data_IF_671782181927
#
_entry.id   IF_671782181927
#
_cell.length_a   1.000
_cell.length_b   1.000
_cell.length_c   1.000
_cell.angle_alpha   90.00
_cell.angle_beta   90.00
_cell.angle_gamma   90.00
#
_symmetry.space_group_name_H-M   'P 1'
#
loop_
_entity.id
_entity.type
_entity.pdbx_description
1 polymer ?
#
# COMPACT_ATOMS: atom_id res chain seq x y z
N UNK A 1 1.45 32.61 39.16
CA UNK A 1 0.99 32.64 37.80
C UNK A 1 2.26 33.12 36.42
N UNK A 2 2.30 31.82 35.64
CA UNK A 2 2.38 32.21 34.30
C UNK A 2 1.72 31.75 33.43
N UNK A 3 1.51 32.42 32.78
CA UNK A 3 0.10 32.36 31.12
C UNK A 3 -0.01 31.18 30.69
N UNK A 4 -1.57 31.28 30.02
CA UNK A 4 -1.44 30.28 29.19
C UNK A 4 -0.76 30.82 27.45
N UNK A 5 -0.39 29.71 27.24
CA UNK A 5 0.18 30.28 25.56
C UNK A 5 -0.96 29.38 24.86
N UNK A 6 -1.68 30.60 24.03
CA UNK A 6 -3.08 29.75 22.97
C UNK A 6 -2.09 29.46 21.68
N UNK A 7 -2.13 28.35 21.67
CA UNK A 7 -2.12 27.45 20.34
C UNK A 7 -2.94 27.80 18.79
N UNK A 8 -3.74 28.56 19.01
CA UNK A 8 -4.65 29.12 18.07
C UNK A 8 -3.91 30.05 16.63
N UNK A 9 -3.14 30.57 17.05
CA UNK A 9 -2.52 31.12 16.16
C UNK A 9 -0.80 30.89 15.08
N UNK A 10 -0.71 29.47 15.03
CA UNK A 10 0.36 29.04 14.27
C UNK A 10 -0.23 28.76 12.74
N UNK A 11 -0.94 28.75 12.88
CA UNK A 11 -1.48 28.44 11.16
C UNK A 11 -1.40 29.66 10.60
N UNK A 12 -0.87 29.33 8.74
CA UNK A 12 -0.92 30.12 7.71
C UNK A 12 1.02 31.09 7.86
N UNK A 13 1.83 31.04 8.64
CA UNK A 13 3.17 32.00 8.56
C UNK A 13 3.71 31.27 7.91
N UNK A 14 4.22 30.23 8.81
CA UNK A 14 5.44 29.13 8.70
C UNK A 14 5.65 28.64 7.15
N UNK A 15 4.71 28.74 6.40
CA UNK A 15 4.71 28.19 5.46
C UNK A 15 5.85 28.77 3.91
N UNK A 16 5.95 30.11 4.24
CA UNK A 16 6.38 31.17 3.51
C UNK A 16 7.49 31.69 3.97
N UNK A 17 7.90 31.30 5.65
CA UNK A 17 9.49 31.34 5.81
C UNK A 17 10.27 30.45 5.94
N UNK A 18 9.69 29.28 5.46
CA UNK A 18 10.28 27.65 4.34
C UNK A 18 10.35 27.86 3.27
N UNK A 19 10.67 28.52 2.10
CA UNK A 19 10.80 28.95 1.23
C UNK A 19 12.02 30.31 0.80
N UNK A 20 11.51 31.42 1.68
CA UNK A 20 12.45 32.58 1.71
C UNK A 20 13.59 32.53 2.74
N UNK A 21 14.11 31.12 2.94
CA UNK A 21 15.37 31.51 3.81
C UNK A 21 16.61 30.26 2.88
N UNK A 22 16.25 30.44 1.88
CA UNK A 22 17.03 30.01 1.24
C UNK A 22 16.82 30.76 -0.60
N UNK A 23 17.76 31.74 -0.39
CA UNK A 23 17.98 32.32 -1.61
C UNK A 23 18.96 31.90 -2.11
N UNK A 24 18.61 31.80 -3.17
CA UNK A 24 19.38 31.16 -4.84
C UNK A 24 20.64 30.56 -5.18
N UNK A 25 20.33 29.09 -5.24
CA UNK A 25 21.35 28.13 -6.22
C UNK A 25 20.96 26.56 -5.99
N UNK A 26 19.07 26.86 -6.05
CA UNK A 26 18.67 25.64 -6.57
C UNK A 26 17.23 26.08 -7.84
N UNK A 27 17.83 24.69 -9.16
CA UNK A 27 16.79 24.49 -10.29
C UNK A 27 15.40 25.28 -9.79
N UNK A 28 14.69 25.83 -10.07
CA UNK A 28 13.21 26.42 -10.61
C UNK A 28 12.48 25.06 -9.98
N UNK A 29 11.70 24.89 -9.16
CA UNK A 29 10.69 23.28 -9.54
C UNK A 29 9.63 24.15 -10.05
N UNK A 30 9.65 22.74 -10.95
CA UNK A 30 8.49 23.22 -11.87
C UNK A 30 7.28 23.02 -11.68
N UNK A 31 5.91 23.46 -12.09
CA UNK A 31 4.82 23.39 -11.68
C UNK A 31 4.09 22.19 -11.19
N UNK A 32 4.63 20.98 -11.91
CA UNK A 32 3.66 19.82 -11.42
C UNK A 32 4.54 18.97 -10.10
N UNK A 33 5.62 19.95 -10.08
CA UNK A 33 6.87 18.75 -8.81
C UNK A 33 5.87 20.34 -7.57
N UNK A 34 6.12 20.93 -8.41
CA UNK A 34 4.90 21.95 -6.74
C UNK A 34 3.45 21.73 -6.33
N UNK A 35 2.71 21.35 -7.63
CA UNK A 35 1.75 20.72 -7.56
C UNK A 35 1.65 19.28 -6.31
N UNK A 36 2.56 18.32 -6.74
CA UNK A 36 2.35 17.36 -5.96
C UNK A 36 3.18 17.55 -4.36
N UNK A 37 4.06 18.69 -4.11
CA UNK A 37 4.16 18.94 -2.73
C UNK A 37 3.20 19.08 -2.17
N UNK A 38 2.15 19.97 -2.62
CA UNK A 38 1.31 20.83 -2.25
C UNK A 38 -0.07 19.75 -1.78
N UNK A 39 -0.39 19.24 -2.53
CA UNK A 39 -1.48 17.94 -2.49
C UNK A 39 -0.87 16.56 -1.67
N UNK A 40 -0.15 15.49 -2.20
CA UNK A 40 0.75 14.56 -1.55
C UNK A 40 1.75 14.80 -0.13
N UNK A 41 2.60 15.58 -0.69
CA UNK A 41 3.50 16.04 0.16
C UNK A 41 2.82 16.60 1.51
N UNK A 42 1.74 17.76 0.81
CA UNK A 42 1.11 18.20 2.44
C UNK A 42 0.75 17.10 3.19
N UNK A 43 -0.09 15.96 2.88
CA UNK A 43 -0.79 14.96 3.08
C UNK A 43 0.18 14.07 4.12
N UNK A 44 1.38 13.80 3.33
CA UNK A 44 2.32 13.32 3.89
C UNK A 44 3.27 13.95 5.23
N UNK A 45 2.96 15.05 5.04
CA UNK A 45 3.40 16.01 6.16
C UNK A 45 2.51 15.87 7.62
N UNK A 46 1.48 16.13 7.40
CA UNK A 46 0.50 15.77 8.32
C UNK A 46 0.02 14.20 9.14
N UNK A 47 0.39 13.22 8.14
CA UNK A 47 0.61 11.76 8.99
C UNK A 47 1.83 11.52 9.94
N UNK A 48 2.92 12.13 8.77
CA UNK A 48 4.08 12.00 9.98
C UNK A 48 4.31 12.53 11.50
N UNK A 49 3.67 14.17 11.45
CA UNK A 49 3.35 14.60 12.31
C UNK A 49 1.90 14.04 13.62
N UNK A 50 1.70 13.64 12.95
CA UNK A 50 0.10 12.92 13.59
C UNK A 50 0.55 11.46 14.01
N UNK A 51 1.64 10.91 13.23
CA UNK A 51 2.21 9.75 13.85
C UNK A 51 3.45 10.18 15.12
N UNK A 52 3.59 11.15 15.04
CA UNK A 52 4.83 11.33 16.35
C UNK A 52 6.06 11.60 15.75
N UNK A 53 6.27 11.45 14.64
CA UNK A 53 7.68 11.67 13.94
C UNK A 53 8.17 12.59 14.44
N UNK A 54 9.41 12.66 15.02
CA UNK A 54 10.36 13.96 15.53
C UNK A 54 10.40 15.22 14.49
N UNK A 55 11.00 16.42 14.23
CA UNK A 55 10.68 16.89 13.83
C UNK A 55 11.92 16.91 12.59
N UNK A 56 13.16 16.46 12.79
CA UNK A 56 14.00 16.40 11.89
C UNK A 56 14.09 15.33 11.13
N UNK A 57 12.78 13.76 11.39
CA UNK A 57 12.81 12.80 10.61
C UNK A 57 11.61 13.29 9.56
N UNK A 58 11.08 14.57 10.07
CA UNK A 58 9.70 15.07 9.25
C UNK A 58 10.47 15.70 8.15
N UNK A 59 11.12 16.80 8.24
CA UNK A 59 11.78 17.30 7.16
C UNK A 59 12.55 16.83 6.31
N UNK A 60 12.87 15.50 7.02
CA UNK A 60 14.25 14.67 6.06
C UNK A 60 13.69 14.25 4.85
N UNK A 61 12.14 13.46 5.50
CA UNK A 61 11.29 12.67 4.83
C UNK A 61 10.99 13.72 3.56
N UNK A 62 10.18 14.89 4.02
CA UNK A 62 9.18 15.45 2.98
C UNK A 62 10.87 16.25 1.83
N UNK A 63 11.79 16.57 2.29
CA UNK A 63 12.83 16.54 1.49
C UNK A 63 12.82 15.84 0.35
N UNK A 64 13.32 14.27 1.20
CA UNK A 64 13.16 13.10 0.11
C UNK A 64 11.79 13.12 -0.85
N UNK A 65 10.96 13.44 -0.19
CA UNK A 65 9.57 13.02 -1.29
C UNK A 65 9.58 14.41 -2.10
N UNK A 66 10.12 15.43 -1.71
CA UNK A 66 10.04 16.76 -3.01
C UNK A 66 11.62 16.42 -4.22
N UNK A 67 12.13 15.72 -3.50
CA UNK A 67 13.31 15.82 -4.66
C UNK A 67 13.95 14.61 -5.19
N UNK A 68 13.27 13.41 -4.69
CA UNK A 68 13.26 12.20 -5.36
C UNK A 68 11.98 11.88 -5.86
N UNK A 69 10.87 12.02 -5.10
CA UNK A 69 9.24 11.37 -5.65
C UNK A 69 8.68 12.55 -6.19
N UNK A 70 8.17 13.50 -6.53
CA UNK A 70 7.62 14.51 -6.43
C UNK A 70 8.06 14.69 -8.05
N UNK A 71 9.04 14.91 -8.50
CA UNK A 71 9.27 15.20 -10.36
C UNK A 71 8.86 13.81 -11.28
N UNK A 72 8.35 12.51 -10.20
CA UNK A 72 8.05 11.09 -10.96
C UNK A 72 6.54 10.56 -10.37
N UNK A 73 5.84 12.07 -10.64
CA UNK A 73 4.54 11.46 -10.20
C UNK A 73 3.99 12.12 -11.47
N UNK A 74 4.26 12.69 -12.38
CA UNK A 74 3.85 12.48 -13.83
C UNK A 74 3.52 14.55 -13.92
N UNK A 75 2.84 14.56 -14.87
CA UNK A 75 1.69 15.88 -14.98
C UNK A 75 0.86 16.28 -13.92
N UNK A 76 0.95 17.30 -13.10
CA UNK A 76 -0.29 17.72 -12.59
C UNK A 76 -1.86 17.54 -13.29
N UNK A 77 -2.83 17.74 -12.64
CA UNK A 77 -3.74 17.34 -13.42
C UNK A 77 -4.48 18.48 -14.33
N UNK A 78 -4.60 18.85 -15.43
CA UNK A 78 -5.02 19.57 -16.66
C UNK A 78 -6.63 19.45 -16.42
N UNK A 79 -7.72 20.16 -16.41
CA UNK A 79 -9.13 20.01 -17.46
C UNK A 79 -8.75 19.23 -18.87
N UNK A 80 -8.84 18.55 -19.73
CA UNK A 80 -8.87 18.19 -21.32
C UNK A 80 -7.46 17.57 -22.27
N UNK A 81 -6.30 17.40 -20.70
CA UNK A 81 -5.10 16.77 -20.90
C UNK A 81 -4.94 15.81 -20.89
N UNK A 82 -4.98 14.91 -21.52
CA UNK A 82 -3.91 13.55 -21.50
C UNK A 82 -3.61 13.15 -20.51
N UNK A 83 -3.99 12.06 -19.44
CA UNK A 83 -3.30 12.11 -17.42
C UNK A 83 -2.86 10.45 -17.85
N UNK A 84 -1.65 9.94 -17.85
CA UNK A 84 -1.75 8.66 -17.38
C UNK A 84 -2.24 8.29 -16.50
N UNK A 85 -3.26 6.69 -16.83
CA UNK A 85 -3.90 6.55 -15.71
C UNK A 85 -3.28 5.68 -14.97
N UNK A 86 -2.61 5.88 -13.95
CA UNK A 86 -1.64 4.92 -12.59
C UNK A 86 -2.87 3.66 -12.35
N UNK A 87 -2.38 2.71 -12.26
CA UNK A 87 -2.86 1.73 -11.32
C UNK A 87 -3.23 1.88 -9.99
N UNK A 88 -2.36 2.31 -9.40
CA UNK A 88 -1.71 2.75 -7.78
C UNK A 88 -3.18 2.79 -7.22
N UNK A 89 -3.94 4.04 -7.50
CA UNK A 89 -5.36 4.34 -7.16
C UNK A 89 -6.95 4.03 -7.88
N UNK A 90 -7.41 4.13 -7.61
CA UNK A 90 -8.84 3.88 -8.57
C UNK A 90 -9.01 5.55 -9.14
N UNK A 91 -8.56 6.83 -8.53
CA UNK A 91 -8.49 7.76 -9.00
C UNK A 91 -7.63 8.34 -10.15
N UNK A 92 -7.01 6.96 -10.52
CA UNK A 92 -5.44 7.21 -11.15
C UNK A 92 -4.37 8.39 -10.37
N UNK A 93 -4.64 8.73 -9.00
CA UNK A 93 -3.60 8.68 -8.08
C UNK A 93 -2.66 8.15 -7.95
N UNK A 94 -1.26 8.84 -8.36
CA UNK A 94 -0.29 8.01 -8.94
C UNK A 94 0.56 7.46 -8.01
N UNK A 95 0.10 8.25 -6.23
CA UNK A 95 0.75 7.56 -4.76
C UNK A 95 -0.24 7.36 -3.67
N UNK A 96 -0.04 6.59 -3.30
CA UNK A 96 -0.80 6.01 -2.00
C UNK A 96 -0.18 5.84 -0.52
N UNK A 97 -0.92 6.80 0.36
CA UNK A 97 -0.14 6.27 1.66
C UNK A 97 -0.95 5.35 2.33
N UNK A 98 0.23 5.42 3.11
CA UNK A 98 -0.78 4.11 4.38
C UNK A 98 -0.10 4.53 5.81
N UNK A 99 -0.74 4.02 6.52
CA UNK A 99 -0.69 3.80 8.20
C UNK A 99 -0.24 2.50 9.04
N UNK A 100 0.84 2.16 9.49
CA UNK A 100 0.85 1.04 9.81
C UNK A 100 0.67 1.17 11.51
N UNK A 101 -0.30 0.94 11.85
CA UNK A 101 -0.45 0.63 13.55
C UNK A 101 0.30 -0.25 13.86
N UNK A 102 0.54 -1.54 13.59
CA UNK A 102 1.52 -2.26 14.02
C UNK A 102 0.41 -3.41 15.05
N UNK A 103 1.19 -4.00 16.24
CA UNK A 103 0.66 -4.24 16.77
C UNK A 103 0.95 -3.83 18.66
N UNK A 104 0.51 -4.28 19.34
CA UNK A 104 0.23 -3.92 20.87
C UNK A 104 1.08 -2.07 21.04
N UNK A 105 0.42 -1.17 20.34
CA UNK A 105 -0.36 0.39 20.95
C UNK A 105 1.23 1.02 20.36
N UNK A 106 2.35 0.36 19.89
CA UNK A 106 3.23 1.08 19.21
C UNK A 106 3.32 2.40 18.12
N UNK A 107 4.43 2.90 18.37
CA UNK A 107 4.50 4.51 17.09
C UNK A 107 4.14 3.57 15.58
N UNK A 108 3.21 4.70 15.16
CA UNK A 108 2.80 3.95 13.36
C UNK A 108 3.58 4.13 13.02
N UNK A 109 3.88 3.29 11.59
CA UNK A 109 5.03 3.90 10.23
C UNK A 109 4.22 4.26 9.61
N UNK A 110 4.44 5.50 8.74
CA UNK A 110 3.77 5.70 7.50
C UNK A 110 4.72 5.65 6.64
N UNK A 111 4.08 4.61 5.50
CA UNK A 111 4.47 4.48 4.26
C UNK A 111 3.82 4.73 3.08
N UNK A 112 4.36 5.36 2.55
CA UNK A 112 3.30 5.63 0.41
C UNK A 112 4.28 4.79 0.02
N UNK A 113 3.15 4.18 -1.58
CA UNK A 113 3.45 3.55 -2.61
C UNK A 113 3.47 4.46 -3.93
N UNK A 114 4.11 4.49 -4.69
CA UNK A 114 4.12 5.35 -6.08
C UNK A 114 4.25 4.61 -7.49
N UNK A 115 3.59 5.27 -8.45
CA UNK A 115 3.93 4.64 -9.61
C UNK A 115 4.88 5.90 -10.71
N UNK A 116 6.16 5.87 -11.07
CA UNK A 116 7.09 6.31 -11.64
C UNK A 116 6.76 6.80 -13.17
N UNK A 117 6.11 8.35 -13.12
CA UNK A 117 5.26 8.53 -14.37
C UNK A 117 6.08 9.61 -14.94
N UNK A 118 6.13 9.61 -16.00
CA UNK A 118 6.87 11.02 -16.69
C UNK A 118 5.75 11.97 -17.11
N UNK A 119 6.87 13.14 -17.41
CA UNK A 119 5.56 14.34 -17.65
C UNK A 119 4.90 14.24 -19.03
N UNK A 120 5.27 13.06 -20.05
CA UNK A 120 4.78 12.84 -21.24
C UNK A 120 3.94 11.85 -21.30
N UNK A 121 3.76 10.86 -20.07
CA UNK A 121 3.03 9.10 -20.09
C UNK A 121 1.56 9.36 -20.30
N UNK A 122 0.96 8.57 -21.16
CA UNK A 122 -0.33 8.83 -21.86
C UNK A 122 -0.25 9.60 -22.95
N UNK A 123 0.62 10.61 -23.61
CA UNK A 123 0.58 11.63 -24.39
C UNK A 123 1.11 10.40 -26.01
N UNK A 124 0.55 11.54 -27.14
CA UNK A 124 1.52 10.91 -28.50
C UNK A 124 2.84 10.56 -28.45
N UNK A 125 3.35 11.45 -27.45
CA UNK A 125 5.10 11.02 -27.49
C UNK A 125 5.50 10.09 -26.33
N UNK A 126 4.43 9.56 -25.30
CA UNK A 126 4.87 8.02 -24.96
C UNK A 126 3.49 7.69 -24.32
N UNK A 127 3.17 6.60 -25.31
CA UNK A 127 1.86 6.60 -25.32
C UNK A 127 1.85 5.14 -23.36
N UNK A 128 2.75 5.01 -23.56
CA UNK A 128 3.24 3.83 -22.81
C UNK A 128 3.98 3.53 -21.26
N UNK A 129 4.58 5.27 -21.08
CA UNK A 129 5.27 5.91 -19.98
C UNK A 129 6.59 4.18 -19.74
N UNK A 130 7.43 4.67 -20.81
CA UNK A 130 8.59 3.80 -21.15
C UNK A 130 9.53 4.67 -20.34
N UNK A 131 10.68 3.43 -20.13
CA UNK A 131 12.11 4.23 -18.98
C UNK A 131 12.05 5.30 -18.04
N UNK A 132 10.65 5.59 -17.52
CA UNK A 132 10.68 6.02 -16.35
C UNK A 132 10.78 5.69 -15.18
N UNK A 133 10.17 4.44 -15.50
CA UNK A 133 10.86 3.63 -14.35
C UNK A 133 11.81 2.80 -13.61
N UNK A 134 12.43 2.95 -14.83
CA UNK A 134 14.51 2.72 -14.90
C UNK A 134 15.19 3.75 -14.89
N UNK A 135 14.86 5.33 -14.89
CA UNK A 135 15.32 6.32 -14.45
C UNK A 135 15.08 6.53 -12.88
N UNK A 136 13.68 6.39 -12.39
CA UNK A 136 13.59 6.27 -10.78
C UNK A 136 14.11 5.28 -9.89
N UNK A 137 14.33 4.39 -10.72
CA UNK A 137 14.91 2.97 -10.10
C UNK A 137 16.81 3.56 -9.73
N UNK A 138 16.88 3.87 -10.66
CA UNK A 138 18.60 4.07 -10.46
C UNK A 138 18.58 5.66 -9.59
N UNK A 139 17.87 6.35 -9.78
CA UNK A 139 17.93 7.50 -8.78
C UNK A 139 17.36 7.04 -7.51
N UNK A 140 16.50 6.43 -7.24
CA UNK A 140 16.17 5.38 -6.05
C UNK A 140 17.74 4.89 -4.91
N UNK A 141 17.93 3.75 -5.96
CA UNK A 141 19.25 3.31 -5.24
C UNK A 141 20.01 4.08 -5.21
N UNK A 142 20.06 5.17 -5.87
CA UNK A 142 21.52 5.58 -5.75
C UNK A 142 21.15 7.13 -4.25
N UNK A 143 20.08 6.93 -3.67
CA UNK A 143 19.82 7.98 -2.66
C UNK A 143 19.65 6.84 -1.40
N UNK A 144 19.60 5.40 -1.63
CA UNK A 144 19.68 4.86 -0.46
C UNK A 144 20.55 3.91 -0.78
N UNK A 145 22.11 4.17 -0.60
CA UNK A 145 23.33 3.47 -0.84
C UNK A 145 23.45 1.60 0.08
N UNK A 146 22.67 1.79 1.04
CA UNK A 146 22.31 0.28 1.95
C UNK A 146 21.01 -0.50 0.63
N UNK A 147 20.59 -0.17 -0.25
CA UNK A 147 19.69 -1.14 -0.92
C UNK A 147 20.32 -1.99 -1.58
N UNK A 148 19.90 -3.31 -1.38
CA UNK A 148 20.17 -4.66 -2.18
C UNK A 148 19.23 -4.51 -3.59
N UNK A 149 20.18 -4.82 -4.67
CA UNK A 149 19.39 -4.84 -5.78
C UNK A 149 19.41 -5.89 -6.33
N UNK A 150 19.59 -7.41 -5.77
CA UNK A 150 20.10 -8.33 -6.46
C UNK A 150 18.61 -9.21 -7.18
N UNK A 151 17.95 -8.96 -6.27
CA UNK A 151 16.67 -9.63 -6.64
C UNK A 151 15.66 -8.01 -7.20
N UNK A 152 15.79 -7.10 -7.25
CA UNK A 152 15.41 -5.98 -8.24
C UNK A 152 15.77 -5.74 -9.46
N UNK A 153 17.38 -6.41 -9.69
CA UNK A 153 17.52 -6.83 -11.35
C UNK A 153 16.95 -7.96 -11.77
N UNK A 154 17.29 -9.09 -11.14
CA UNK A 154 16.26 -10.01 -11.54
C UNK A 154 14.97 -10.26 -11.78
N UNK A 155 14.37 -9.49 -11.16
CA UNK A 155 12.38 -9.37 -11.40
C UNK A 155 12.42 -8.29 -12.72
N UNK A 156 13.34 -7.65 -12.04
CA UNK A 156 13.19 -5.86 -13.37
C UNK A 156 13.43 -6.27 -14.76
N UNK A 157 14.42 -7.11 -15.39
CA UNK A 157 14.91 -8.14 -16.21
C UNK A 157 13.69 -8.91 -16.84
N UNK A 158 13.67 -9.99 -16.16
CA UNK A 158 12.56 -10.85 -16.06
C UNK A 158 10.79 -9.99 -16.62
N UNK A 159 10.20 -8.72 -16.20
CA UNK A 159 9.42 -8.30 -16.24
C UNK A 159 9.42 -6.80 -17.25
N UNK A 160 10.59 -6.29 -17.50
CA UNK A 160 10.37 -4.83 -18.28
C UNK A 160 10.77 -5.24 -19.86
N UNK A 161 10.20 -6.77 -20.39
CA UNK A 161 9.93 -6.60 -21.76
C UNK A 161 9.04 -6.09 -22.93
N UNK A 162 9.27 -5.51 -23.53
CA UNK A 162 8.57 -4.72 -24.82
C UNK A 162 7.31 -5.69 -25.26
N UNK A 163 6.11 -5.05 -25.32
CA UNK A 163 4.84 -5.32 -25.29
C UNK A 163 4.03 -4.69 -26.13
N UNK A 164 3.70 -5.18 -26.87
CA UNK A 164 2.28 -4.53 -27.64
C UNK A 164 0.99 -4.18 -26.91
N UNK A 165 0.55 -3.32 -27.13
CA UNK A 165 -0.95 -2.56 -27.12
C UNK A 165 -1.91 -3.05 -26.31
N UNK A 166 -1.84 -4.36 -25.97
CA UNK A 166 -3.28 -4.89 -25.30
C UNK A 166 -2.93 -5.63 -24.26
N UNK A 167 -2.92 -4.85 -23.03
CA UNK A 167 -2.85 -5.21 -21.52
C UNK A 167 -4.26 -5.94 -21.10
N UNK A 168 -4.00 -7.55 -20.83
CA UNK A 168 -5.52 -7.91 -20.82
C UNK A 168 -5.79 -7.77 -19.60
N UNK A 169 -4.97 -6.76 -18.59
CA UNK A 169 -5.16 -6.68 -17.25
C UNK A 169 -6.23 -5.05 -16.66
N UNK A 170 -6.57 -4.83 -17.92
CA UNK A 170 -7.49 -3.48 -17.77
C UNK A 170 -6.35 -2.02 -17.43
N UNK A 171 -5.10 -2.21 -17.20
CA UNK A 171 -4.13 -1.11 -16.94
C UNK A 171 -3.18 -1.18 -17.54
N UNK A 172 -1.96 -0.16 -17.66
CA UNK A 172 -0.82 0.22 -18.15
C UNK A 172 0.20 0.36 -16.90
N UNK A 173 0.28 0.17 -16.18
CA UNK A 173 1.30 0.18 -15.05
C UNK A 173 1.97 -0.79 -15.08
N UNK A 174 3.25 -0.71 -14.75
CA UNK A 174 4.46 -1.95 -14.89
C UNK A 174 5.11 -2.30 -13.89
N UNK A 175 5.46 -0.94 -13.30
CA UNK A 175 6.54 -1.27 -11.61
C UNK A 175 5.75 -0.06 -10.77
N UNK A 176 5.91 -0.23 -10.01
CA UNK A 176 5.67 0.53 -8.60
C UNK A 176 6.91 0.96 -7.60
N UNK A 177 6.96 1.14 -6.88
CA UNK A 177 8.06 1.78 -5.37
C UNK A 177 7.44 2.00 -4.54
N UNK A 178 7.99 1.50 -4.02
CA UNK A 178 7.72 1.74 -1.96
C UNK A 178 8.93 2.17 -0.78
N UNK A 179 8.22 3.03 -0.33
CA UNK A 179 8.98 3.38 0.73
C UNK A 179 8.08 3.29 2.56
N UNK A 180 9.34 2.28 3.12
CA UNK A 180 8.56 2.25 4.60
C UNK A 180 9.40 2.86 5.38
N UNK A 181 9.02 4.47 5.56
CA UNK A 181 9.46 5.08 6.54
C UNK A 181 9.74 5.18 7.81
N UNK A 182 10.95 4.31 8.41
CA UNK A 182 11.02 4.57 9.99
C UNK A 182 12.19 5.93 10.20
N UNK A 183 12.31 6.33 11.60
CA UNK A 183 12.95 7.55 11.81
C UNK A 183 14.53 7.53 11.32
N UNK A 184 14.68 6.01 11.84
CA UNK A 184 16.48 5.89 11.37
C UNK A 184 16.62 5.28 9.74
N UNK A 185 15.63 4.75 9.42
CA UNK A 185 16.35 4.47 7.81
C UNK A 185 14.95 4.04 7.13
N UNK A 186 14.90 4.82 5.63
CA UNK A 186 13.86 4.02 4.55
C UNK A 186 13.82 2.58 4.20
N UNK A 187 13.19 1.78 4.31
CA UNK A 187 13.23 0.22 3.51
C UNK A 187 12.78 0.58 2.19
N UNK A 188 13.18 0.66 0.84
CA UNK A 188 12.91 0.19 -0.67
C UNK A 188 11.87 -1.26 -0.50
N UNK A 189 10.76 -0.65 -1.44
CA UNK A 189 10.37 -1.99 -2.09
C UNK A 189 10.17 -1.69 -3.31
N UNK A 190 10.07 -3.19 -4.10
CA UNK A 190 9.31 -2.65 -5.47
C UNK A 190 7.84 -3.46 -5.90
N UNK A 191 7.24 -3.52 -6.89
CA UNK A 191 6.17 -3.83 -7.46
C UNK A 191 6.09 -4.06 -8.83
N UNK A 192 5.96 -5.69 -9.73
CA UNK A 192 6.20 -5.28 -10.77
C UNK A 192 5.09 -6.07 -11.06
N UNK A 193 4.57 -5.94 -12.38
CA UNK A 193 2.88 -6.40 -13.32
C UNK A 193 2.91 -7.58 -14.19
N UNK A 194 2.96 -8.84 -13.74
CA UNK A 194 3.35 -9.79 -14.43
C UNK A 194 2.41 -10.36 -15.71
N UNK A 195 1.24 -9.74 -15.69
CA UNK A 195 -0.04 -9.79 -17.04
C UNK A 195 0.48 -9.52 -18.41
N UNK A 196 1.61 -8.47 -18.63
CA UNK A 196 1.90 -8.13 -19.50
C UNK A 196 2.88 -9.43 -20.28
N UNK A 197 3.64 -9.84 -19.22
CA UNK A 197 4.45 -11.40 -19.78
C UNK A 197 3.83 -12.36 -19.59
N UNK A 198 2.61 -12.75 -19.56
CA UNK A 198 2.23 -13.59 -18.66
C UNK A 198 1.17 -13.40 -20.48
N UNK A 199 0.81 -12.67 -20.85
CA UNK A 199 0.12 -12.44 -22.13
C UNK A 199 0.62 -12.71 -23.11
N UNK A 200 2.23 -12.26 -23.45
CA UNK A 200 3.11 -12.29 -24.66
C UNK A 200 3.38 -13.72 -24.73
N UNK A 201 3.81 -14.46 -23.85
CA UNK A 201 3.94 -15.89 -23.71
C UNK A 201 3.14 -16.71 -23.68
N UNK A 202 1.57 -16.61 -23.75
CA UNK A 202 0.93 -17.32 -23.91
C UNK A 202 0.60 -18.16 -22.33
N UNK A 203 1.29 -18.10 -21.24
CA UNK A 203 0.78 -18.63 -19.95
C UNK A 203 0.00 -18.03 -18.75
N UNK A 204 -0.31 -18.20 -18.14
CA UNK A 204 -0.95 -18.10 -16.84
C UNK A 204 -0.13 -17.26 -16.14
N UNK A 205 -0.72 -16.04 -15.36
CA UNK A 205 0.04 -15.14 -14.50
C UNK A 205 0.85 -16.04 -13.59
N UNK A 206 0.00 -16.98 -12.96
CA UNK A 206 0.89 -17.94 -11.79
C UNK A 206 2.11 -18.45 -12.43
N UNK A 207 2.07 -19.19 -13.55
CA UNK A 207 3.09 -20.02 -14.16
C UNK A 207 4.17 -18.91 -14.37
N UNK A 208 4.14 -17.41 -14.89
CA UNK A 208 5.29 -16.89 -15.24
C UNK A 208 5.66 -16.08 -13.82
N UNK A 209 4.52 -16.19 -13.18
CA UNK A 209 5.34 -15.70 -11.61
C UNK A 209 6.31 -16.95 -11.05
N UNK A 210 5.67 -18.09 -11.28
CA UNK A 210 6.58 -19.54 -10.84
C UNK A 210 8.12 -19.26 -11.28
N UNK A 211 7.80 -19.25 -12.75
CA UNK A 211 9.07 -19.33 -13.56
C UNK A 211 9.69 -18.19 -12.63
N UNK A 212 9.47 -17.23 -12.78
CA UNK A 212 9.95 -15.49 -12.51
C UNK A 212 10.89 -16.09 -10.40
N UNK A 213 10.16 -16.55 -10.66
CA UNK A 213 10.86 -17.09 -8.54
C UNK A 213 11.45 -17.85 -8.73
N UNK A 214 11.65 -19.26 -9.47
CA UNK A 214 11.91 -20.31 -9.68
C UNK A 214 13.84 -19.99 -9.74
N UNK A 215 13.92 -18.95 -10.92
CA UNK A 215 15.06 -18.56 -11.73
C UNK A 215 15.81 -17.77 -10.87
N UNK A 216 14.79 -16.91 -9.46
CA UNK A 216 15.47 -15.65 -8.53
C UNK A 216 16.70 -16.13 -7.89
N UNK A 217 17.57 -15.59 -7.35
CA UNK A 217 18.80 -15.89 -6.51
C UNK A 217 18.41 -16.25 -5.24
N UNK A 218 18.71 -17.40 -4.63
CA UNK A 218 18.55 -18.01 -3.76
C UNK A 218 16.89 -18.58 -3.14
N UNK A 219 16.05 -18.89 -4.26
CA UNK A 219 14.95 -19.46 -4.80
C UNK A 219 15.27 -20.73 -4.96
N UNK A 220 15.97 -21.77 -4.47
CA UNK A 220 15.88 -23.05 -4.78
C UNK A 220 14.81 -24.19 -4.85
N UNK A 221 14.10 -25.14 -5.35
CA UNK A 221 13.06 -25.33 -4.14
C UNK A 221 13.16 -26.15 -3.44
N UNK A 222 14.06 -26.65 -2.50
CA UNK A 222 13.81 -26.70 -0.99
C UNK A 222 13.63 -25.23 0.26
N UNK A 223 14.02 -24.13 -0.82
CA UNK A 223 14.24 -22.84 0.23
C UNK A 223 12.44 -22.40 -0.03
N UNK A 224 12.25 -22.78 -1.12
CA UNK A 224 10.47 -21.86 -1.57
C UNK A 224 9.43 -23.16 -1.53
N UNK A 225 9.29 -23.99 -0.34
CA UNK A 225 8.70 -25.22 -0.36
C UNK A 225 7.11 -24.31 -0.09
N UNK A 226 7.43 -23.29 0.80
CA UNK A 226 5.79 -22.36 1.27
C UNK A 226 4.89 -21.89 -0.63
N UNK A 227 5.66 -21.51 -1.06
CA UNK A 227 5.14 -20.92 -2.49
C UNK A 227 5.03 -22.38 -3.08
N UNK A 228 5.46 -23.31 -3.18
CA UNK A 228 5.22 -24.91 -3.98
C UNK A 228 3.87 -25.03 -3.49
N UNK A 229 3.34 -24.89 -1.80
CA UNK A 229 2.07 -25.24 -0.72
C UNK A 229 1.10 -23.92 -1.53
N UNK A 230 1.45 -22.83 -1.90
CA UNK A 230 0.14 -21.76 -2.57
C UNK A 230 -0.12 -22.04 -3.81
N UNK A 231 0.98 -22.52 -5.19
CA UNK A 231 0.76 -22.74 -6.07
C UNK A 231 0.03 -24.04 -6.56
N UNK A 232 0.01 -25.33 -5.59
CA UNK A 232 -0.72 -26.03 -5.63
C UNK A 232 -1.94 -25.92 -5.27
N UNK A 233 -2.12 -24.76 -3.85
CA UNK A 233 -3.29 -23.88 -3.83
C UNK A 233 -4.41 -23.71 -4.75
N UNK A 234 -3.53 -22.63 -4.99
CA UNK A 234 -4.41 -22.11 -6.79
C UNK A 234 -4.57 -23.01 -7.51
N UNK A 235 -3.65 -23.65 -7.94
CA UNK A 235 -3.97 -24.91 -9.31
C UNK A 235 -5.49 -25.66 -8.99
N UNK A 236 -5.64 -26.55 -7.05
CA UNK A 236 -6.51 -26.97 -7.13
C UNK A 236 -8.13 -25.83 -6.84
N UNK A 237 -7.62 -24.59 -7.60
CA UNK A 237 -9.39 -23.53 -7.20
C UNK A 237 -8.69 -22.94 -8.86
N UNK A 238 -8.33 -23.93 -9.92
CA UNK A 238 -8.25 -23.07 -11.00
C UNK A 238 -9.10 -22.58 -11.60
N UNK A 239 -10.70 -22.93 -11.05
CA UNK A 239 -11.82 -22.62 -11.63
C UNK A 239 -12.55 -21.22 -10.60
N UNK A 240 -11.95 -20.63 -9.82
CA UNK A 240 -11.80 -19.29 -9.54
C UNK A 240 -11.20 -18.37 -10.35
N UNK A 241 -10.51 -18.77 -11.24
CA UNK A 241 -9.69 -17.23 -11.33
C UNK A 241 -9.10 -16.62 -11.27
N UNK A 242 -8.35 -16.83 -9.55
CA UNK A 242 -7.90 -16.02 -8.82
C UNK A 242 -6.32 -14.83 -10.09
N UNK A 243 -6.97 -13.55 -9.36
CA UNK A 243 -6.59 -12.47 -10.36
C UNK A 243 -4.92 -12.22 -9.81
N UNK A 244 -3.97 -12.68 -10.23
CA UNK A 244 -2.41 -12.68 -10.05
C UNK A 244 -2.07 -11.35 -10.46
N UNK A 245 -2.63 -10.17 -9.58
CA UNK A 245 -2.47 -8.87 -10.21
C UNK A 245 -0.94 -8.60 -9.71
N UNK A 246 0.30 -8.58 -8.77
CA UNK A 246 1.39 -8.18 -8.42
C UNK A 246 2.23 -8.94 -7.74
N UNK A 247 3.57 -8.85 -8.08
CA UNK A 247 4.90 -9.52 -7.32
C UNK A 247 5.71 -8.30 -6.69
N UNK A 248 5.59 -8.53 -5.55
CA UNK A 248 6.49 -7.53 -4.48
C UNK A 248 7.78 -7.39 -3.76
N UNK A 249 8.58 -7.14 -3.34
CA UNK A 249 9.64 -7.67 -2.98
C UNK A 249 10.28 -6.35 -2.04
N UNK A 250 11.43 -6.89 -1.01
CA UNK A 250 12.06 -5.63 -0.29
C UNK A 250 13.36 -5.64 -1.06
N UNK A 251 13.81 -4.71 -0.89
CA UNK A 251 15.02 -4.15 -1.77
C UNK A 251 16.30 -4.34 -0.32
N UNK A 252 16.29 -5.63 0.49
CA UNK A 252 16.96 -5.51 1.61
C UNK A 252 17.71 -7.23 0.54
N UNK A 253 19.13 -7.71 1.55
CA UNK A 253 19.90 -8.68 1.01
C UNK A 253 18.97 -10.08 1.31
N UNK A 254 19.31 -11.10 -0.03
CA UNK A 254 18.27 -12.13 -0.04
C UNK A 254 17.43 -12.58 1.06
N UNK A 255 18.17 -13.05 2.27
CA UNK A 255 17.94 -13.83 2.93
C UNK A 255 16.84 -13.09 4.25
N UNK A 256 16.88 -12.29 4.00
CA UNK A 256 15.68 -11.03 4.58
C UNK A 256 14.69 -10.48 3.81
N UNK A 257 15.03 -10.43 2.51
CA UNK A 257 13.72 -10.23 1.45
C UNK A 257 12.28 -11.01 2.06
N UNK A 258 11.68 -10.32 1.26
CA UNK A 258 9.74 -10.79 1.14
C UNK A 258 9.95 -11.26 -0.06
N UNK A 259 9.21 -11.76 -0.74
CA UNK A 259 8.33 -12.24 -2.44
C UNK A 259 6.82 -11.82 -1.57
N UNK A 260 6.53 -10.80 -2.45
CA UNK A 260 4.81 -11.07 -2.16
C UNK A 260 4.14 -11.02 -3.14
N UNK A 261 3.42 -12.04 -3.25
CA UNK A 261 2.16 -12.22 -4.61
C UNK A 261 0.98 -11.87 -3.94
N UNK A 262 0.37 -10.47 -4.64
CA UNK A 262 -0.61 -10.09 -4.75
C UNK A 262 -1.73 -11.09 -5.59
N UNK A 263 -2.88 -11.24 -4.91
CA UNK A 263 -3.89 -11.92 -5.53
C UNK A 263 -5.25 -11.38 -5.07
N UNK A 264 -6.04 -11.81 -6.27
CA UNK A 264 -7.65 -11.29 -5.87
C UNK A 264 -8.83 -12.18 -6.42
N UNK A 265 -9.45 -12.31 -5.41
CA UNK A 265 -11.01 -13.21 -5.12
C UNK A 265 -12.09 -12.73 -5.35
N UNK A 266 -12.79 -12.91 -6.00
CA UNK A 266 -13.92 -11.91 -6.80
C UNK A 266 -15.00 -12.15 -5.86
N UNK A 267 -15.30 -13.49 -4.80
CA UNK A 267 -16.09 -13.71 -4.12
C UNK A 267 -15.63 -12.91 -2.88
N UNK A 268 -16.75 -12.78 -2.21
CA UNK A 268 -17.01 -11.35 -0.81
C UNK A 268 -17.36 -11.68 -0.04
N UNK A 269 -17.56 -12.92 0.38
CA UNK A 269 -18.72 -13.71 1.58
C UNK A 269 -17.31 -14.03 2.41
N UNK A 270 -17.93 -14.12 3.52
CA UNK A 270 -16.91 -14.25 4.39
C UNK A 270 -15.89 -15.26 4.82
N UNK A 271 -16.98 -16.54 4.01
CA UNK A 271 -16.38 -18.02 3.97
C UNK A 271 -15.83 -18.05 2.70
N UNK A 272 -15.14 -17.41 1.68
CA UNK A 272 -14.25 -17.29 1.02
C UNK A 272 -13.07 -16.43 1.54
N UNK A 273 -13.06 -15.45 2.10
CA UNK A 273 -12.36 -14.99 3.59
C UNK A 273 -11.33 -16.19 3.93
N UNK A 274 -12.22 -16.69 4.64
CA UNK A 274 -11.45 -17.80 5.27
C UNK A 274 -11.00 -19.00 4.55
N UNK A 275 -11.51 -19.11 3.29
CA UNK A 275 -11.05 -20.11 2.86
C UNK A 275 -9.16 -19.81 2.42
N UNK A 276 -9.14 -18.59 1.64
CA UNK A 276 -8.09 -17.74 1.14
C UNK A 276 -6.77 -17.69 2.37
N UNK A 277 -7.46 -16.84 3.74
CA UNK A 277 -6.30 -16.70 4.36
C UNK A 277 -6.07 -17.63 5.45
N UNK A 278 -6.56 -19.10 5.22
CA UNK A 278 -6.25 -19.95 5.78
C UNK A 278 -5.61 -21.25 4.26
N UNK A 279 -5.32 -20.63 3.19
CA UNK A 279 -4.93 -21.10 2.27
C UNK A 279 -5.43 -22.70 2.06
N UNK A 280 -7.13 -22.80 2.32
CA UNK A 280 -7.59 -23.96 2.45
C UNK A 280 -7.34 -24.99 3.35
N UNK A 281 -7.14 -24.29 4.58
CA UNK A 281 -6.59 -25.53 5.67
C UNK A 281 -5.18 -25.49 5.91
N UNK A 282 -4.18 -24.75 4.91
CA UNK A 282 -3.07 -25.10 5.23
C UNK A 282 -2.50 -24.14 6.46
N UNK A 283 -3.28 -23.27 6.57
CA UNK A 283 -2.68 -22.47 8.13
C UNK A 283 -3.98 -22.65 8.34
N UNK A 284 -3.43 -22.95 9.78
CA UNK A 284 -4.67 -23.29 10.95
C UNK A 284 -3.59 -23.08 12.31
N UNK A 285 -4.45 -23.45 13.32
CA UNK A 285 -3.94 -23.92 15.00
C UNK A 285 -5.06 -22.62 15.98
N UNK A 286 -4.55 -22.72 17.05
CA UNK A 286 -5.09 -21.68 17.31
C UNK A 286 -5.23 -20.45 17.46
N UNK A 287 -3.97 -19.75 17.55
CA UNK A 287 -4.11 -18.07 17.22
C UNK A 287 -4.52 -17.86 15.68
N UNK A 288 -4.60 -18.98 14.60
CA UNK A 288 -5.26 -18.51 13.67
C UNK A 288 -6.69 -18.57 13.93
N UNK A 289 -7.70 -19.47 14.53
CA UNK A 289 -8.93 -19.50 14.98
C UNK A 289 -9.51 -17.68 15.75
N UNK A 290 -8.44 -17.81 16.68
CA UNK A 290 -8.95 -16.66 17.64
C UNK A 290 -8.41 -15.49 16.45
N UNK A 291 -7.48 -14.98 15.17
CA UNK A 291 -7.50 -14.09 14.35
C UNK A 291 -8.09 -13.90 13.34
N UNK A 292 -9.14 -15.50 12.76
CA UNK A 292 -10.02 -14.92 12.03
C UNK A 292 -11.69 -14.34 12.89
N UNK A 293 -11.68 -14.75 14.01
CA UNK A 293 -12.86 -14.36 15.16
C UNK A 293 -12.47 -12.79 14.74
N UNK A 294 -10.96 -12.44 15.47
CA UNK A 294 -10.99 -10.79 15.40
C UNK A 294 -11.03 -9.90 13.93
N UNK A 295 -11.17 -11.19 12.92
CA UNK A 295 -11.24 -10.33 11.83
C UNK A 295 -12.22 -10.50 11.30
N UNK A 296 -13.09 -11.59 11.87
CA UNK A 296 -14.71 -11.03 11.26
C UNK A 296 -15.48 -9.74 11.95
N UNK A 297 -14.86 -9.78 13.30
CA UNK A 297 -15.42 -8.50 13.93
C UNK A 297 -15.02 -7.52 13.47
N UNK A 298 -13.48 -7.21 13.01
CA UNK A 298 -13.52 -6.06 12.21
C UNK A 298 -14.14 -5.91 10.91
N UNK A 299 -14.01 -6.60 9.87
CA UNK A 299 -15.20 -6.75 8.60
C UNK A 299 -16.43 -6.20 8.98
N UNK A 300 -17.59 -6.86 9.98
CA UNK A 300 -18.31 -6.76 9.99
C UNK A 300 -18.49 -4.65 10.50
N UNK A 301 -17.85 -4.57 11.23
CA UNK A 301 -17.79 -2.85 11.63
C UNK A 301 -17.13 -1.96 10.24
N UNK A 302 -16.38 -2.52 9.83
CA UNK A 302 -15.66 -1.68 8.47
C UNK A 302 -16.87 -1.99 7.61
N UNK A 303 -17.70 -2.50 7.28
CA UNK A 303 -18.57 -3.27 6.41
C UNK A 303 -19.99 -2.91 6.30
N UNK A 304 -20.58 -2.93 7.69
CA UNK A 304 -21.45 -2.80 8.73
C UNK A 304 -22.32 -4.30 7.92
N UNK A 305 -21.61 -5.27 8.09
CA UNK A 305 -22.21 -6.43 8.18
C UNK A 305 -22.42 -7.32 9.08
N UNK A 306 -22.39 -6.63 10.51
CA UNK A 306 -22.94 -7.27 11.54
C UNK A 306 -23.84 -8.16 11.19
N UNK A 307 -23.67 -9.32 12.15
CA UNK A 307 -24.98 -10.89 12.08
C UNK A 307 -25.21 -11.26 10.48
N UNK A 308 -24.78 -10.43 9.44
CA UNK A 308 -24.52 -11.60 8.55
C UNK A 308 -24.19 -12.67 8.39
N UNK A 309 -24.78 -13.80 7.80
CA UNK A 309 -24.26 -15.38 7.51
C UNK A 309 -22.78 -15.13 6.56
N UNK A 310 -21.65 -16.44 7.22
CA UNK A 310 -20.49 -16.29 6.10
C UNK A 310 -20.80 -16.40 4.83
N UNK A 311 -21.32 -17.37 4.76
CA UNK A 311 -21.86 -17.17 2.79
C UNK A 311 -22.75 -16.86 2.26
N UNK A 312 -22.90 -15.02 3.13
CA UNK A 312 -23.63 -13.98 2.05
C UNK A 312 -22.58 -13.52 1.94
N UNK A 313 -22.71 -12.98 0.29
CA UNK A 313 -21.19 -12.24 -0.38
C UNK A 313 -21.81 -10.34 -0.20
N UNK A 314 -21.20 -9.75 -0.08
CA UNK A 314 -20.85 -8.57 0.10
C UNK A 314 -21.73 -8.05 -1.58
N UNK A 315 -22.67 -6.58 -1.49
CA UNK A 315 -23.30 -6.60 -2.99
C UNK A 315 -22.26 -6.24 -4.27
N UNK A 316 -23.30 -7.15 -5.25
CA UNK A 316 -22.18 -7.23 -6.82
C UNK A 316 -21.54 -5.67 -6.64
N UNK A 317 -20.68 -5.60 -7.00
CA UNK A 317 -19.39 -4.62 -7.54
C UNK A 317 -19.06 -4.63 -8.58
N UNK A 318 -19.11 -4.81 -10.18
CA UNK A 318 -18.30 -4.54 -11.14
C UNK A 318 -17.22 -3.64 -11.38
N UNK A 319 -16.72 -2.87 -10.41
CA UNK A 319 -15.42 -2.19 -10.66
C UNK A 319 -14.12 -2.90 -10.46
N UNK A 320 -13.13 -2.97 -11.56
CA UNK A 320 -11.97 -3.39 -11.69
C UNK A 320 -11.56 -4.30 -10.14
N UNK A 321 -11.02 -3.17 -9.36
CA UNK A 321 -10.90 -3.13 -7.72
C UNK A 321 -11.54 -3.48 -7.05
N UNK A 322 -12.57 -4.26 -7.35
CA UNK A 322 -13.78 -4.99 -6.70
C UNK A 322 -13.29 -6.08 -6.13
N UNK A 323 -14.27 -6.97 -5.03
CA UNK A 323 -13.31 -8.64 -4.89
C UNK A 323 -12.57 -8.21 -3.70
N UNK A 324 -12.35 -9.19 -3.15
CA UNK A 324 -10.84 -9.13 -1.77
C UNK A 324 -9.44 -9.60 -2.39
N UNK A 325 -8.75 -9.03 -1.82
CA UNK A 325 -7.05 -8.57 -2.41
C UNK A 325 -6.71 -9.13 -1.14
N UNK A 326 -5.39 -10.50 -1.57
CA UNK A 326 -4.45 -10.99 -0.47
C UNK A 326 -3.24 -10.90 -0.87
N UNK A 327 -2.10 -10.48 -0.18
CA UNK A 327 -0.86 -11.35 -0.51
C UNK A 327 -0.15 -12.36 0.25
N UNK A 328 -0.04 -13.46 -0.33
CA UNK A 328 0.77 -14.29 -0.03
C UNK A 328 2.40 -13.81 0.25
N UNK A 329 2.91 -14.13 1.53
CA UNK A 329 4.43 -13.78 1.79
C UNK A 329 4.89 -14.99 1.70
N UNK A 330 6.50 -14.93 0.91
CA UNK A 330 7.59 -16.08 0.54
C UNK A 330 8.66 -15.38 1.58
N UNK A 331 8.77 -15.90 2.49
CA UNK A 331 10.41 -15.56 2.83
C UNK A 331 11.39 -16.93 2.51
N UNK A 332 12.67 -16.69 1.80
CA UNK A 332 13.30 -18.42 1.55
C UNK A 332 13.48 -19.13 2.86
N UNK A 333 13.50 -20.18 3.32
CA UNK A 333 13.52 -21.39 4.07
C UNK A 333 12.07 -21.34 4.95
N UNK A 334 11.51 -20.33 4.96
CA UNK A 334 10.50 -20.50 5.97
C UNK A 334 9.27 -21.26 5.32
N UNK A 335 9.06 -22.36 6.11
CA UNK A 335 7.85 -23.70 5.60
C UNK A 335 6.50 -22.48 6.08
N UNK A 336 6.31 -21.83 6.95
CA UNK A 336 4.94 -21.29 7.52
C UNK A 336 4.59 -20.08 6.29
N UNK A 337 3.56 -20.19 5.69
CA UNK A 337 2.96 -19.51 4.79
C UNK A 337 1.86 -17.93 5.68
N UNK A 338 2.42 -17.42 5.21
CA UNK A 338 1.87 -15.96 5.68
C UNK A 338 0.43 -15.12 4.38
N UNK A 339 -0.43 -14.82 4.71
CA UNK A 339 -1.55 -14.18 3.87
C UNK A 339 -1.67 -13.14 4.22
N UNK A 340 -1.68 -11.77 4.04
CA UNK A 340 -2.33 -10.50 4.45
C UNK A 340 -3.52 -10.29 3.70
N UNK A 341 -4.84 -9.98 4.06
CA UNK A 341 -6.38 -9.64 3.41
C UNK A 341 -5.95 -8.24 3.25
N UNK A 342 -6.52 -7.33 2.09
CA UNK A 342 -7.09 -6.15 2.29
C UNK A 342 -7.84 -5.96 1.58
N UNK A 343 -8.86 -5.56 3.12
CA UNK A 343 -10.60 -5.68 3.04
C UNK A 343 -10.48 -4.25 1.87
N UNK A 344 -11.38 -3.86 0.61
CA UNK A 344 -11.82 -2.66 0.08
C UNK A 344 -12.91 -1.82 0.65
N UNK A 345 -12.43 -1.55 1.33
CA UNK A 345 -13.42 -0.87 2.01
C UNK A 345 -14.21 0.63 1.16
N UNK A 346 -13.53 0.97 0.32
CA UNK A 346 -13.49 1.77 -1.03
C UNK A 346 -15.22 1.23 -1.71
N UNK A 347 -14.94 0.09 -1.67
CA UNK A 347 -16.14 -0.43 -2.82
C UNK A 347 -17.57 -1.22 -1.89
N UNK A 348 -17.08 -0.89 -0.90
CA UNK A 348 -18.31 -2.13 0.24
C UNK A 348 -18.56 -1.23 1.59
N UNK A 349 -18.05 0.02 1.90
CA UNK A 349 -18.25 0.30 3.32
C UNK A 349 -19.25 1.49 2.80
N UNK A 350 -19.92 1.87 3.66
CA UNK A 350 -20.90 3.25 3.60
C UNK A 350 -20.33 4.46 3.12
N UNK A 351 -19.78 4.78 4.34
CA UNK A 351 -18.41 6.31 4.16
C UNK A 351 -17.19 6.34 4.92
N UNK A 352 -16.42 7.28 4.73
CA UNK A 352 -14.64 6.96 5.19
C UNK A 352 -15.13 7.02 7.13
N UNK A 353 -16.26 7.83 7.16
CA UNK A 353 -16.70 8.51 8.61
C UNK A 353 -16.80 7.02 9.49
N UNK A 354 -17.48 6.34 8.83
CA UNK A 354 -17.51 4.79 9.27
C UNK A 354 -16.37 3.80 9.58
N UNK A 355 -15.86 3.90 8.77
CA UNK A 355 -14.40 3.43 8.59
C UNK A 355 -13.49 4.33 9.57
N UNK A 356 -13.27 5.41 9.90
CA UNK A 356 -12.79 5.91 10.79
C UNK A 356 -13.33 5.37 12.32
N UNK A 357 -14.55 5.09 12.78
CA UNK A 357 -15.01 5.00 14.20
C UNK A 357 -14.76 3.47 13.82
N UNK A 358 -14.81 2.60 13.00
CA UNK A 358 -14.70 1.21 12.77
C UNK A 358 -13.57 1.05 13.37
N UNK A 359 -12.59 1.38 12.65
CA UNK A 359 -10.78 1.46 12.98
C UNK A 359 -10.44 2.21 14.85
N UNK A 360 -11.11 3.35 15.04
CA UNK A 360 -11.04 4.02 16.06
C UNK A 360 -11.92 2.32 17.49
N UNK A 361 -12.55 1.83 17.25
CA UNK A 361 -13.42 1.11 18.38
C UNK A 361 -12.73 -0.21 18.46
N UNK A 362 -12.08 -0.66 17.19
CA UNK A 362 -11.31 -1.73 17.07
C UNK A 362 -9.74 -1.69 17.52
N UNK A 363 -9.28 -0.54 16.99
CA UNK A 363 -7.64 0.27 18.12
C UNK A 363 -8.37 0.60 18.80
N UNK A 364 -8.84 1.05 20.06
CA UNK A 364 -8.88 1.30 21.30
C UNK A 364 -9.31 0.14 21.66
N UNK A 365 -10.30 -1.00 21.22
CA UNK A 365 -10.21 -2.63 21.67
C UNK A 365 -9.21 -3.42 21.87
N UNK A 366 -8.47 -2.96 21.14
CA UNK A 366 -6.92 -3.99 21.21
C UNK A 366 -6.00 -2.87 21.96
N UNK A 367 -5.56 -2.11 22.51
CA UNK A 367 -4.74 -1.51 23.21
C UNK A 367 -5.61 -1.25 24.76
N UNK A 368 -6.97 -1.84 24.96
CA UNK A 368 -7.40 -1.81 26.36
C UNK A 368 -7.41 -3.16 26.65
N UNK A 369 -6.68 -4.33 26.13
CA UNK A 369 -6.00 -5.77 26.65
C UNK A 369 -4.44 -5.56 26.96
N UNK A 370 -3.88 -4.59 26.40
CA UNK A 370 -2.60 -4.36 27.01
C UNK A 370 -2.32 -3.97 28.48
N UNK A 371 -1.46 -4.22 29.30
CA UNK A 371 -1.38 -3.87 30.36
C UNK A 371 -1.15 -2.54 30.89
N UNK A 372 -1.38 -2.24 31.83
CA UNK A 372 -1.97 -0.06 32.58
C UNK A 372 -0.40 0.78 32.02
N UNK A 373 0.01 0.69 31.15
CA UNK A 373 1.26 1.42 30.68
C UNK A 373 1.47 1.38 29.01
N UNK A 374 -0.12 2.39 28.75
CA UNK A 374 0.37 3.21 27.62
C UNK A 374 -1.03 4.41 27.42
N UNK A 375 -2.16 4.90 28.64
CA UNK A 375 -2.71 6.03 28.27
C UNK A 375 -2.61 7.06 27.78
N UNK A 376 -1.29 7.11 27.33
CA UNK A 376 -0.81 8.49 26.06
C UNK A 376 -0.98 8.52 25.02
N UNK A 377 -1.03 7.57 24.54
CA UNK A 377 -0.77 7.63 23.06
C UNK A 377 -1.70 6.64 22.44
N UNK A 378 -3.06 7.58 21.96
CA UNK A 378 -4.21 6.91 21.50
C UNK A 378 -4.12 7.71 19.76
N UNK A 379 -3.15 6.14 19.65
CA UNK A 379 -3.12 6.37 17.66
C UNK A 379 -4.18 6.48 16.87
N UNK A 380 -5.12 6.08 17.19
CA UNK A 380 -6.53 5.88 16.24
C UNK A 380 -7.28 7.70 16.74
N UNK A 381 -7.31 7.76 17.82
CA UNK A 381 -7.73 9.26 17.55
C UNK A 381 -7.11 10.32 17.27
N UNK A 382 -5.65 10.07 16.90
CA UNK A 382 -4.78 10.69 16.27
C UNK A 382 -4.39 10.56 14.72
N UNK A 383 -5.11 9.15 14.45
CA UNK A 383 -5.34 9.08 13.10
C UNK A 383 -6.63 9.44 12.37
N UNK A 384 -7.37 9.47 13.21
CA UNK A 384 -8.99 10.17 12.79
C UNK A 384 -9.11 11.89 12.97
N UNK A 385 -8.32 12.38 13.90
CA UNK A 385 -8.20 14.03 13.69
C UNK A 385 -7.64 14.71 12.62
N UNK A 386 -6.06 13.61 12.30
CA UNK A 386 -5.74 13.68 11.43
C UNK A 386 -6.24 13.78 9.74
N UNK A 387 -7.31 13.02 9.67
CA UNK A 387 -8.24 12.19 8.11
C UNK A 387 -9.06 13.88 8.45
N UNK A 388 -9.78 14.20 9.24
CA UNK A 388 -10.80 15.10 9.71
C UNK A 388 -10.30 16.77 9.28
N UNK A 389 -8.90 16.58 9.85
CA UNK A 389 -8.19 18.07 9.60
C UNK A 389 -7.68 18.12 8.11
N UNK A 390 -7.65 17.06 7.50
CA UNK A 390 -7.23 16.78 5.84
C UNK A 390 -8.58 17.35 4.83
N UNK A 391 -9.55 16.23 5.17
CA UNK A 391 -10.37 15.90 4.49
C UNK A 391 -11.80 16.49 4.60
N UNK A 392 -11.59 17.69 6.34
CA UNK A 392 -13.24 17.84 6.11
C UNK A 392 -14.37 16.45 7.15
N UNK A 393 -15.24 16.88 7.90
CA UNK A 393 -16.22 15.95 8.34
C UNK A 393 -17.27 15.57 7.10
N UNK A 394 -17.74 17.26 6.54
CA UNK A 394 -18.57 16.78 5.45
C UNK A 394 -17.88 15.87 4.16
N UNK A 395 -16.88 15.78 3.64
CA UNK A 395 -16.47 14.50 2.65
C UNK A 395 -16.12 13.41 3.27
N UNK A 396 -16.14 13.50 4.27
CA UNK A 396 -15.84 11.93 5.25
C UNK A 396 -16.89 11.42 5.52
N UNK A 397 -17.98 12.04 5.92
CA UNK A 397 -19.48 11.60 6.33
C UNK A 397 -20.52 11.27 4.72
N UNK A 398 -20.09 12.25 3.91
CA UNK A 398 -21.22 12.25 2.98
C UNK A 398 -20.28 11.71 1.29
N UNK A 399 -18.78 10.74 1.62
CA UNK A 399 -18.24 10.61 0.98
C UNK A 399 -17.23 8.82 1.03
N UNK A 400 -17.00 8.48 -0.23
CA UNK A 400 -16.01 7.07 0.26
C UNK A 400 -15.06 7.06 -1.10
N UNK A 401 -13.78 6.93 -0.43
CA UNK A 401 -12.63 6.73 -1.63
C UNK A 401 -11.60 7.79 -1.00
N UNK A 402 -11.56 7.88 0.37
CA UNK A 402 -9.98 8.64 1.04
C UNK A 402 -9.17 7.11 1.31
N UNK A 403 -9.85 6.20 2.30
CA UNK A 403 -9.32 4.69 1.99
C UNK A 403 -9.70 3.82 1.16
N UNK A 404 -8.68 3.48 0.67
CA UNK A 404 -8.63 2.19 -0.30
C UNK A 404 -8.98 1.12 0.06
N UNK A 405 -8.06 0.53 1.10
CA UNK A 405 -8.36 -0.69 1.28
C UNK A 405 -7.89 -0.66 3.32
N UNK A 406 -7.71 -1.60 3.75
CA UNK A 406 -7.97 -1.78 5.31
C UNK A 406 -7.30 -2.74 5.31
N UNK A 407 -5.93 -2.99 5.17
CA UNK A 407 -4.72 -4.19 5.24
C UNK A 407 -4.99 -5.27 6.79
N UNK A 408 -4.90 -6.41 6.77
CA UNK A 408 -4.44 -6.72 8.06
C UNK A 408 -4.04 -8.37 8.03
N UNK A 409 -3.04 -8.23 8.65
CA UNK A 409 -2.59 -9.75 8.98
C UNK A 409 -2.62 -10.30 10.29
N UNK A 410 -3.04 -11.59 10.30
CA UNK A 410 -2.96 -11.98 11.64
C UNK A 410 -1.58 -12.26 12.33
N UNK A 411 -1.23 -12.64 13.61
CA UNK A 411 -0.30 -12.26 14.62
C UNK A 411 -0.31 -13.20 15.44
N UNK A 412 0.42 -14.01 16.44
CA UNK A 412 0.81 -14.22 17.11
C UNK A 412 -0.88 -13.91 18.42
N UNK A 413 -1.44 -15.21 18.72
CA UNK A 413 -2.47 -14.88 19.72
C UNK A 413 -3.28 -14.53 19.21
N UNK A 414 -3.05 -14.31 17.92
CA UNK A 414 -4.12 -14.02 16.85
C UNK A 414 -4.47 -12.34 16.77
N UNK A 415 -3.81 -11.84 17.12
CA UNK A 415 -3.60 -10.21 17.00
C UNK A 415 -3.73 -10.15 15.80
N UNK A 416 -4.57 -8.71 15.45
CA UNK A 416 -4.58 -8.16 13.97
C UNK A 416 -3.41 -6.68 13.64
N UNK A 417 -2.20 -7.17 12.77
CA UNK A 417 -1.49 -5.85 12.40
C UNK A 417 -2.58 -5.12 11.74
N UNK A 418 -3.21 -3.97 12.08
CA UNK A 418 -4.07 -3.06 10.71
C UNK A 418 -3.12 -2.07 10.50
N UNK A 419 -3.60 -1.89 8.64
CA UNK A 419 -2.80 -0.96 8.21
C UNK A 419 -3.95 -0.01 7.33
N UNK A 420 -4.06 1.42 7.41
CA UNK A 420 -4.78 1.68 6.75
C UNK A 420 -4.46 2.58 5.48
N UNK A 421 -4.78 2.36 4.22
CA UNK A 421 -4.19 2.67 2.77
C UNK A 421 -5.16 3.60 2.35
N UNK A 422 -4.54 5.58 2.08
CA UNK A 422 -5.48 6.31 2.21
C UNK A 422 -5.07 6.85 0.72
N UNK A 423 -5.74 7.40 0.09
CA UNK A 423 -5.83 8.00 -1.13
C UNK A 423 -5.67 9.48 -0.94
N UNK A 424 -4.66 10.30 -1.17
CA UNK A 424 -4.29 11.86 -0.25
C UNK A 424 -5.33 12.63 -1.27
N UNK A 425 -6.12 11.95 -2.28
CA UNK A 425 -6.89 12.86 -2.91
C UNK A 425 -6.58 14.10 -3.59
N UNK A 426 -7.17 14.42 -4.76
CA UNK A 426 -6.20 15.33 -5.93
C UNK A 426 -6.99 16.56 -6.60
#
# INVERSE_FOLDING_TARGET
MPGKLDLSTIDSVTFHSLHHIKNKTGPAVDIHQQYWNQTAGSTLKRFLASAGYDARSQCHILDQFSNLVAPFLGSSPAPGEPQWKSFMTDNHCPVELSWDFHVANSQPTIRYSMEPIGLKAGTAADLYNNGVDEEFAKRAIRAFPGTDTTLFNHFYDYFNGQWTADKPEGHRSTMFWAFDLKESATTNKAYFFPGAVAHSVGKSTLDVVTDAISSAPGCQPESISAFASFARFVNERRYLNLEMDMLALDLVPIEKSRLKIYFRDRRTDFRSVTEMMSLGGRIHGADFDVGMRNLRNLWDTLLGTSGVPYDIPLPHNNHRTAGILYNFELRTNSTIPKVKIYIPVRHYAKNDSQILEALKGFLTDQASKLPDVAIDLNWAKRYSDCLYGIFGEEMLSNGLGVHTYIGCSIQSKGDLRVVAYVNPQQ
#
